data_IF_615103562855
#
_entry.id   IF_615103562855
#
_cell.length_a   1.000
_cell.length_b   1.000
_cell.length_c   1.000
_cell.angle_alpha   90.00
_cell.angle_beta   90.00
_cell.angle_gamma   90.00
#
_symmetry.space_group_name_H-M   'P 1'
#
loop_
_entity.id
_entity.type
_entity.pdbx_description
1 polymer ?
#
# COMPACT_ATOMS: atom_id res chain seq x y z
N UNK A 1 -3.18 7.76 -19.39
CA UNK A 1 -2.68 6.38 -18.43
C UNK A 1 -0.70 6.58 -18.95
N UNK A 2 -0.05 6.24 -18.46
CA UNK A 2 1.50 6.58 -18.33
C UNK A 2 1.64 5.24 -19.18
N UNK A 3 2.85 5.29 -20.20
CA UNK A 3 3.24 4.29 -20.89
C UNK A 3 4.63 3.98 -19.88
N UNK A 4 4.61 2.82 -19.16
CA UNK A 4 5.69 2.37 -17.97
C UNK A 4 6.61 1.53 -18.69
N UNK A 5 6.22 0.68 -19.84
CA UNK A 5 7.00 -0.15 -20.69
C UNK A 5 7.95 1.02 -21.53
N UNK A 6 7.67 1.55 -21.57
CA UNK A 6 8.93 3.21 -22.35
C UNK A 6 10.13 3.47 -21.74
N UNK A 7 10.23 2.76 -20.17
CA UNK A 7 11.42 3.58 -19.38
C UNK A 7 12.13 2.26 -19.00
N UNK A 8 12.53 1.37 -19.67
CA UNK A 8 13.72 0.98 -19.43
C UNK A 8 14.73 1.49 -18.88
N UNK A 9 15.60 2.20 -17.84
CA UNK A 9 16.57 3.00 -17.54
C UNK A 9 17.78 2.10 -17.67
N UNK A 10 18.87 2.66 -18.14
CA UNK A 10 20.46 1.88 -18.43
C UNK A 10 20.36 2.41 -17.02
N UNK A 11 21.82 1.52 -16.57
CA UNK A 11 22.83 1.65 -15.29
C UNK A 11 23.07 3.11 -14.90
N UNK A 12 23.44 3.84 -16.06
CA UNK A 12 23.90 5.23 -15.57
C UNK A 12 22.46 6.32 -15.37
N UNK A 13 21.44 6.73 -16.22
CA UNK A 13 19.95 6.80 -15.53
C UNK A 13 19.52 5.83 -13.92
N UNK A 14 19.42 5.10 -13.93
CA UNK A 14 19.41 4.72 -12.98
C UNK A 14 20.50 5.25 -11.42
N UNK A 15 21.32 5.03 -11.75
CA UNK A 15 21.99 5.78 -10.27
C UNK A 15 21.97 6.84 -10.51
N UNK A 16 21.72 8.00 -11.80
CA UNK A 16 21.05 9.36 -11.71
C UNK A 16 19.86 9.61 -10.99
N UNK A 17 19.15 8.98 -11.09
CA UNK A 17 17.36 8.20 -10.56
C UNK A 17 17.42 8.09 -9.33
N UNK A 18 18.13 7.39 -8.96
CA UNK A 18 18.47 7.23 -7.54
C UNK A 18 19.14 8.66 -6.57
N UNK A 19 19.92 9.33 -7.43
CA UNK A 19 20.23 10.23 -6.61
C UNK A 19 19.38 11.41 -6.59
N UNK A 20 18.74 11.65 -7.45
CA UNK A 20 17.64 12.33 -7.55
C UNK A 20 16.36 12.19 -6.29
N UNK A 21 16.20 11.02 -6.23
CA UNK A 21 15.01 10.49 -5.10
C UNK A 21 15.69 10.32 -3.29
N UNK A 22 17.38 10.51 -3.49
CA UNK A 22 17.90 11.04 -2.57
C UNK A 22 17.76 12.63 -2.04
N UNK A 23 17.60 13.54 -3.16
CA UNK A 23 17.39 14.71 -2.89
C UNK A 23 15.95 14.56 -2.33
N UNK A 24 15.22 13.96 -2.57
CA UNK A 24 13.79 14.44 -2.62
C UNK A 24 13.17 14.59 -3.36
N UNK A 25 11.75 13.91 -3.68
CA UNK A 25 10.73 13.47 -4.85
C UNK A 25 9.84 14.47 -4.52
N UNK A 26 9.59 15.21 -5.65
CA UNK A 26 8.23 16.31 -5.31
C UNK A 26 6.98 14.93 -4.95
N UNK A 27 6.09 15.80 -4.24
CA UNK A 27 4.54 14.90 -4.02
C UNK A 27 4.23 13.85 -5.13
N UNK A 28 3.62 15.14 -5.89
CA UNK A 28 3.00 14.43 -6.99
C UNK A 28 3.29 13.13 -7.88
N UNK A 29 4.90 12.77 -7.84
CA UNK A 29 5.86 12.05 -8.48
C UNK A 29 5.80 10.74 -7.31
N UNK A 30 5.97 11.00 -6.09
CA UNK A 30 6.18 9.89 -5.21
C UNK A 30 5.08 8.72 -5.28
N UNK A 31 3.98 8.85 -5.35
CA UNK A 31 3.11 7.58 -5.43
C UNK A 31 3.49 6.92 -6.95
N UNK A 32 3.95 7.21 -8.23
CA UNK A 32 4.50 6.82 -9.13
C UNK A 32 5.66 5.94 -9.17
N UNK A 33 6.52 6.82 -8.34
CA UNK A 33 7.78 6.19 -8.03
C UNK A 33 7.79 4.91 -7.25
N UNK A 34 7.07 5.01 -6.28
CA UNK A 34 7.02 3.97 -5.28
C UNK A 34 6.38 2.50 -5.98
N UNK A 35 5.52 2.97 -6.84
CA UNK A 35 5.33 1.89 -7.95
C UNK A 35 6.29 1.66 -8.45
N UNK A 36 6.84 1.85 -9.02
CA UNK A 36 7.85 1.25 -10.05
C UNK A 36 8.99 0.90 -9.20
N UNK A 37 9.69 1.54 -8.60
CA UNK A 37 10.62 1.16 -7.55
C UNK A 37 9.95 -0.20 -6.73
N UNK A 38 9.09 -0.42 -6.36
CA UNK A 38 8.46 -1.99 -5.25
C UNK A 38 7.97 -2.81 -6.39
N UNK A 39 8.16 -2.47 -7.74
CA UNK A 39 7.66 -3.96 -8.75
C UNK A 39 6.39 -3.83 -8.46
N UNK A 40 5.38 -3.09 -7.38
CA UNK A 40 3.54 -3.45 -7.35
C UNK A 40 3.40 -2.99 -8.26
N UNK A 41 3.45 -2.29 -9.79
CA UNK A 41 3.03 -1.88 -11.13
C UNK A 41 3.05 -3.26 -11.76
N UNK A 42 4.42 -3.84 -11.77
CA UNK A 42 3.80 -5.30 -12.72
C UNK A 42 3.12 -6.16 -12.13
N UNK A 43 3.29 -6.04 -10.97
CA UNK A 43 2.07 -7.12 -10.06
C UNK A 43 0.85 -7.04 -10.17
N UNK A 44 -0.02 -5.75 -10.30
CA UNK A 44 -0.93 -5.10 -10.00
C UNK A 44 -1.45 -5.52 -12.12
N UNK A 45 -0.42 -4.54 -12.96
CA UNK A 45 -0.91 -5.47 -14.18
C UNK A 45 -1.40 -7.03 -15.10
N UNK A 46 0.20 -8.03 -13.92
CA UNK A 46 -0.22 -9.09 -14.34
C UNK A 46 -1.22 -9.51 -13.37
N UNK A 47 -1.94 -9.53 -12.37
CA UNK A 47 -3.08 -9.79 -11.71
C UNK A 47 -3.91 -8.28 -11.28
N UNK A 48 -4.87 -8.00 -12.19
CA UNK A 48 -5.74 -7.03 -11.72
C UNK A 48 -7.12 -7.17 -11.14
N UNK A 49 -7.41 -8.05 -10.79
CA UNK A 49 -8.12 -8.82 -9.75
C UNK A 49 -7.58 -8.80 -8.58
N UNK A 50 -6.91 -9.28 -8.09
CA UNK A 50 -6.06 -9.82 -7.02
C UNK A 50 -6.75 -9.17 -5.42
N UNK A 51 -6.76 -7.60 -6.07
CA UNK A 51 -7.07 -7.24 -4.55
C UNK A 51 -8.32 -7.36 -3.91
N UNK A 52 -9.55 -7.10 -5.22
CA UNK A 52 -10.88 -7.09 -5.04
C UNK A 52 -10.80 -8.71 -4.57
N UNK A 53 -10.45 -9.57 -4.63
CA UNK A 53 -10.59 -11.30 -5.05
C UNK A 53 -10.23 -11.80 -3.17
N UNK A 54 -9.48 -10.90 -2.87
CA UNK A 54 -8.52 -11.05 -1.48
C UNK A 54 -9.33 -10.08 -0.52
N UNK A 55 -10.02 -9.47 -1.28
CA UNK A 55 -11.26 -8.48 -0.24
C UNK A 55 -12.72 -8.97 -0.31
N UNK A 56 -12.73 -9.79 -0.90
CA UNK A 56 -13.95 -10.89 -0.94
C UNK A 56 -13.43 -11.78 0.01
N UNK A 57 -11.90 -12.22 -0.28
CA UNK A 57 -11.86 -13.49 1.24
C UNK A 57 -11.97 -12.86 2.38
N UNK A 58 -11.43 -11.74 2.14
CA UNK A 58 -11.35 -10.85 3.73
C UNK A 58 -12.82 -11.06 4.48
N UNK A 59 -13.60 -11.18 3.39
CA UNK A 59 -15.29 -10.84 4.15
C UNK A 59 -15.70 -12.37 5.02
N UNK A 60 -15.18 -13.29 4.36
CA UNK A 60 -15.64 -14.78 4.19
C UNK A 60 -14.62 -15.53 5.35
N UNK A 61 -12.85 -14.99 5.53
CA UNK A 61 -12.32 -15.92 6.17
C UNK A 61 -12.30 -14.71 7.72
N UNK A 62 -12.52 -14.68 8.93
CA UNK A 62 -12.08 -14.09 9.59
C UNK A 62 -10.43 -14.13 10.39
N UNK A 63 -9.79 -13.01 10.31
CA UNK A 63 -8.01 -12.58 10.37
C UNK A 63 -8.41 -12.89 11.55
N UNK A 64 -7.06 -13.53 12.40
CA UNK A 64 -6.49 -13.77 13.74
C UNK A 64 -6.33 -12.55 14.03
N UNK A 65 -6.43 -11.43 13.53
CA UNK A 65 -5.48 -9.89 13.82
C UNK A 65 -6.72 -9.34 13.70
N UNK A 66 -8.06 -9.15 13.69
CA UNK A 66 -9.04 -8.24 13.55
C UNK A 66 -9.38 -7.40 14.97
N UNK A 67 -9.13 -7.86 16.01
CA UNK A 67 -9.23 -7.57 17.10
C UNK A 67 -8.04 -6.62 17.21
N UNK A 68 -6.62 -6.72 16.84
CA UNK A 68 -5.91 -5.70 17.38
C UNK A 68 -5.70 -5.00 16.53
N UNK A 69 -5.83 -5.30 15.14
CA UNK A 69 -6.43 -3.93 13.74
C UNK A 69 -6.79 -3.68 14.45
N UNK A 70 -8.33 -3.02 15.19
CA UNK A 70 -9.62 -2.17 15.26
C UNK A 70 -8.82 -1.85 16.41
N UNK A 71 -8.67 -2.16 17.55
CA UNK A 71 -7.91 -1.33 18.72
C UNK A 71 -7.01 -0.39 18.27
N UNK A 72 -6.24 -0.61 16.93
CA UNK A 72 -4.68 0.08 16.69
C UNK A 72 -5.47 1.13 15.51
N UNK A 73 -6.39 0.81 15.29
CA UNK A 73 -7.40 1.72 14.51
C UNK A 73 -7.61 2.87 15.22
N UNK A 74 -8.52 2.45 16.09
CA UNK A 74 -9.09 3.38 16.96
C UNK A 74 -8.10 4.29 18.26
N UNK A 75 -6.74 3.82 18.00
CA UNK A 75 -5.80 4.75 18.88
C UNK A 75 -5.05 5.65 17.52
N UNK A 76 -5.37 5.31 16.21
CA UNK A 76 -4.57 5.61 14.95
C UNK A 76 -5.39 7.60 14.95
N UNK A 77 -5.13 8.02 16.00
CA UNK A 77 -5.90 9.79 15.74
C UNK A 77 -5.11 10.53 14.86
N UNK A 78 -5.31 10.46 13.71
CA UNK A 78 -5.35 11.56 12.76
C UNK A 78 -6.57 12.29 12.22
N UNK A 79 -6.50 13.26 11.95
CA UNK A 79 -7.32 14.48 11.85
C UNK A 79 -8.06 13.28 10.02
N UNK A 80 -7.32 13.38 9.48
CA UNK A 80 -7.88 12.18 7.97
C UNK A 80 -8.42 11.27 8.72
N UNK A 81 -8.56 10.45 9.68
CA UNK A 81 -9.25 9.24 10.00
C UNK A 81 -10.24 10.11 10.68
N UNK A 82 -10.45 10.40 11.79
CA UNK A 82 -11.44 11.58 11.94
C UNK A 82 -12.76 11.98 11.27
N UNK A 83 -11.83 12.61 10.04
CA UNK A 83 -12.98 13.53 9.15
C UNK A 83 -13.88 12.81 8.40
N UNK A 84 -12.88 11.28 7.91
CA UNK A 84 -13.31 10.28 6.77
C UNK A 84 -13.30 9.18 6.48
N UNK A 85 -14.47 8.51 7.09
CA UNK A 85 -14.66 7.28 7.30
C UNK A 85 -13.99 6.31 6.33
N UNK A 86 -14.17 6.81 5.41
CA UNK A 86 -13.52 5.90 4.42
C UNK A 86 -12.21 5.79 4.53
N UNK A 87 -11.41 6.50 4.48
CA UNK A 87 -9.89 6.30 5.14
C UNK A 87 -9.72 5.23 6.17
N UNK A 88 -10.18 5.70 7.00
CA UNK A 88 -10.88 4.32 8.19
C UNK A 88 -10.51 2.70 7.71
N UNK A 89 -11.75 2.66 6.96
CA UNK A 89 -13.00 1.51 5.69
C UNK A 89 -11.47 1.03 5.41
N UNK A 90 -10.97 1.85 4.58
CA UNK A 90 -9.52 1.28 3.89
C UNK A 90 -8.68 0.70 4.43
N UNK A 91 -8.00 1.66 5.44
CA UNK A 91 -6.83 1.26 6.57
C UNK A 91 -6.84 -0.29 7.06
N UNK A 92 -9.01 -0.26 7.68
CA UNK A 92 -9.35 -1.44 7.86
C UNK A 92 -9.16 -2.70 6.69
N UNK A 93 -8.91 -2.26 5.43
CA UNK A 93 -9.61 -3.47 4.29
C UNK A 93 -8.06 -4.05 3.99
N UNK A 94 -7.28 -2.67 3.73
CA UNK A 94 -5.95 -2.89 3.97
C UNK A 94 -4.87 -4.32 4.70
N UNK A 95 -5.05 -3.54 6.23
CA UNK A 95 -4.46 -4.55 7.12
C UNK A 95 -4.86 -5.80 7.12
N UNK A 96 -6.36 -5.77 6.92
CA UNK A 96 -6.45 -7.40 7.26
C UNK A 96 -6.36 -7.83 6.14
N UNK A 97 -6.31 -7.86 4.81
CA UNK A 97 -6.08 -8.26 3.44
C UNK A 97 -4.57 -8.80 3.50
N UNK A 98 -3.92 -8.06 4.43
CA UNK A 98 -2.33 -8.01 4.19
C UNK A 98 -1.49 -9.37 5.38
N UNK A 99 -2.67 -9.37 6.38
CA UNK A 99 -2.60 -10.40 7.50
C UNK A 99 -3.28 -11.79 7.10
N UNK A 100 -3.82 -11.79 6.19
CA UNK A 100 -4.58 -13.16 5.84
C UNK A 100 -3.75 -13.42 4.34
N UNK A 101 -2.94 -12.49 3.35
CA UNK A 101 -2.30 -12.58 2.65
C UNK A 101 -0.92 -13.31 3.56
N UNK A 102 -0.23 -12.54 4.12
CA UNK A 102 0.88 -12.65 4.66
C UNK A 102 0.78 -13.13 6.59
N UNK A 103 -0.08 -14.39 6.59
CA UNK A 103 -0.26 -15.45 7.61
C UNK A 103 1.06 -15.85 8.37
N UNK A 104 2.00 -15.50 8.24
CA UNK A 104 3.33 -16.15 8.56
C UNK A 104 3.83 -14.84 9.38
N UNK A 105 3.02 -13.74 9.12
CA UNK A 105 3.72 -12.64 9.76
C UNK A 105 2.62 -11.68 10.72
N UNK A 106 1.45 -12.36 9.54
CA UNK A 106 0.22 -11.24 10.12
C UNK A 106 0.31 -10.05 10.39
N UNK A 107 -0.49 -9.67 11.59
CA UNK A 107 -0.57 -7.99 11.93
C UNK A 107 0.33 -7.54 13.05
N UNK A 108 1.55 -6.69 12.53
CA UNK A 108 2.13 -6.45 13.55
C UNK A 108 1.86 -4.74 14.21
N UNK A 109 2.16 -4.61 15.10
CA UNK A 109 1.94 -2.61 16.02
C UNK A 109 2.88 -2.11 15.29
N UNK A 110 1.78 -1.10 14.51
CA UNK A 110 2.73 -0.25 13.89
C UNK A 110 2.13 -0.15 12.36
N UNK A 111 1.98 -1.27 12.06
CA UNK A 111 1.85 -1.08 9.95
C UNK A 111 0.46 -0.42 10.01
N UNK A 112 -0.34 -0.32 11.06
CA UNK A 112 -1.34 0.76 11.12
C UNK A 112 -0.59 2.42 10.63
N UNK A 113 0.37 2.71 10.98
CA UNK A 113 1.13 4.21 10.77
C UNK A 113 1.93 3.87 9.29
N UNK A 114 2.48 2.98 8.91
CA UNK A 114 2.55 2.66 7.39
C UNK A 114 1.88 2.64 6.87
N UNK A 115 0.81 1.88 6.83
CA UNK A 115 -0.79 1.72 5.71
C UNK A 115 -1.27 3.01 5.58
N UNK A 116 -1.41 3.72 6.79
CA UNK A 116 -1.88 5.05 6.70
C UNK A 116 -0.93 6.06 5.75
N UNK A 117 0.20 6.40 5.77
CA UNK A 117 1.11 7.23 5.41
C UNK A 117 1.09 6.55 3.36
N UNK A 118 0.92 5.75 3.20
CA UNK A 118 0.83 4.90 1.92
C UNK A 118 -0.52 5.42 1.54
N UNK A 119 -2.12 5.50 1.93
CA UNK A 119 -2.53 5.80 1.85
C UNK A 119 -2.93 7.18 1.50
N UNK A 120 -2.56 7.99 2.46
CA UNK A 120 -2.24 9.76 1.97
C UNK A 120 -1.98 9.83 0.95
N UNK A 121 -0.35 9.29 0.76
CA UNK A 121 0.23 9.80 -0.46
C UNK A 121 -1.16 9.39 -1.80
N UNK A 122 -1.32 7.69 -1.99
CA UNK A 122 -1.93 7.05 -2.91
C UNK A 122 -3.42 7.79 -3.36
N UNK A 123 -3.93 8.06 -2.09
CA UNK A 123 -5.73 8.11 -2.43
C UNK A 123 -6.67 7.05 -2.99
N UNK A 124 -6.17 5.89 -2.93
CA UNK A 124 -6.34 4.93 -3.60
C UNK A 124 -6.13 3.60 -3.50
N UNK A 125 -7.05 2.02 -3.29
CA UNK A 125 -7.35 0.84 -2.27
C UNK A 125 -5.85 0.06 -2.82
N UNK A 126 -5.18 0.63 -4.68
CA UNK A 126 -3.97 0.08 -4.88
C UNK A 126 -3.26 0.00 -4.19
N UNK A 127 -2.75 0.68 -3.61
CA UNK A 127 -1.91 1.16 -2.14
C UNK A 127 -1.34 -0.53 -1.06
N UNK A 128 -2.35 -1.49 -1.35
CA UNK A 128 -2.58 -2.43 -0.70
C UNK A 128 -1.50 -3.38 -1.61
N UNK A 129 -1.50 -3.25 -3.02
CA UNK A 129 -0.12 -3.80 -3.79
C UNK A 129 0.81 -3.50 -3.29
N UNK A 130 1.57 -2.46 -2.89
CA UNK A 130 2.53 -1.74 -2.29
C UNK A 130 3.14 -2.37 -1.40
N UNK A 131 1.91 -3.17 -0.55
CA UNK A 131 2.24 -3.39 1.30
C UNK A 131 2.31 -4.82 1.00
N UNK A 132 1.90 -5.53 -0.46
CA UNK A 132 1.70 -7.29 -0.25
C UNK A 132 3.18 -7.85 -0.84
N UNK A 133 3.45 -7.13 -1.73
CA UNK A 133 4.88 -7.49 -3.04
C UNK A 133 5.97 -7.44 -2.32
N UNK A 134 6.44 -7.59 -0.89
CA UNK A 134 8.01 -7.54 -0.87
C UNK A 134 8.17 -9.36 -0.08
#
# INVERSE_FOLDING_TARGET
MFNIDKYRLNEEEKEFFKYLILKGTPEIYRFRLWLLCSGAYEQMKSNPTYYKDLLKLSKEVQSLYSNDIEKDLDRTNTNLLQENKEYKDMLRNVLICYSIRNSSIGYCQGFNFIALRIIEIAKDEVIFILFIFK
#
